data_IF_829493982837
#
_entry.id   IF_829493982837
#
_cell.length_a   1.000
_cell.length_b   1.000
_cell.length_c   1.000
_cell.angle_alpha   90.00
_cell.angle_beta   90.00
_cell.angle_gamma   90.00
#
_symmetry.space_group_name_H-M   'P 1'
#
loop_
_entity.id
_entity.type
_entity.pdbx_description
1 polymer ?
#
# COMPACT_ATOMS: atom_id res chain seq x y z
N UNK A 1 -15.78 -3.10 -3.93
CA UNK A 1 -14.46 -3.45 -3.10
C UNK A 1 -14.23 -5.15 -2.62
N UNK A 2 -14.83 -6.03 -2.83
CA UNK A 2 -14.25 -7.09 -2.57
C UNK A 2 -12.91 -7.78 -3.54
N UNK A 3 -13.43 -7.04 -4.61
CA UNK A 3 -12.34 -7.04 -6.09
C UNK A 3 -10.91 -6.87 -5.68
N UNK A 4 -10.78 -5.38 -4.83
CA UNK A 4 -9.75 -4.92 -4.43
C UNK A 4 -8.66 -5.81 -3.81
N UNK A 5 -9.47 -6.13 -2.67
CA UNK A 5 -8.97 -7.19 -1.48
C UNK A 5 -8.59 -8.45 -2.22
N UNK A 6 -9.21 -9.30 -3.03
CA UNK A 6 -8.29 -9.89 -4.23
C UNK A 6 -6.91 -9.71 -4.82
N UNK A 7 -7.44 -8.79 -5.37
CA UNK A 7 -5.84 -8.32 -6.07
C UNK A 7 -5.06 -7.93 -5.03
N UNK A 8 -4.96 -7.46 -4.10
CA UNK A 8 -4.34 -7.14 -3.39
C UNK A 8 -3.57 -8.33 -2.78
N UNK A 9 -4.55 -9.68 -1.99
CA UNK A 9 -3.99 -11.11 -1.89
C UNK A 9 -3.45 -11.33 -2.89
N UNK A 10 -3.76 -11.53 -3.89
CA UNK A 10 -2.99 -12.15 -5.47
C UNK A 10 -1.64 -11.20 -5.77
N UNK A 11 -1.37 -9.79 -5.29
CA UNK A 11 -0.06 -9.50 -5.63
C UNK A 11 0.40 -9.49 -4.01
N UNK A 12 0.00 -9.84 -3.11
CA UNK A 12 0.87 -10.10 -2.18
C UNK A 12 1.42 -11.39 -2.11
N UNK A 13 0.90 -12.03 -2.70
CA UNK A 13 0.88 -13.97 -3.09
C UNK A 13 2.45 -14.21 -4.03
N UNK A 14 2.02 -12.65 -5.22
CA UNK A 14 2.96 -13.31 -6.57
C UNK A 14 4.48 -12.04 -5.94
N UNK A 15 4.26 -11.10 -4.88
CA UNK A 15 5.41 -10.52 -4.28
C UNK A 15 5.94 -11.61 -3.36
N UNK A 16 5.25 -12.66 -2.51
CA UNK A 16 6.05 -13.30 -1.93
C UNK A 16 6.68 -14.75 -2.53
N UNK A 17 6.03 -15.19 -3.77
CA UNK A 17 6.34 -15.88 -4.38
C UNK A 17 7.77 -15.44 -5.15
N UNK A 18 8.05 -14.67 -5.88
CA UNK A 18 8.75 -13.77 -6.52
C UNK A 18 10.27 -13.18 -5.67
N UNK A 19 9.65 -12.79 -4.30
CA UNK A 19 10.47 -12.50 -2.83
C UNK A 19 10.74 -14.04 -2.51
N UNK A 20 10.76 -15.27 -2.68
CA UNK A 20 11.49 -16.27 -1.99
C UNK A 20 11.90 -16.96 -3.20
N UNK A 21 12.20 -16.01 -4.44
CA UNK A 21 13.55 -16.95 -5.05
C UNK A 21 15.25 -16.28 -4.73
N UNK A 22 14.96 -15.15 -4.44
CA UNK A 22 15.92 -13.78 -3.60
C UNK A 22 16.18 -14.44 -2.30
N UNK A 23 15.08 -15.03 -1.84
CA UNK A 23 15.17 -15.55 0.26
C UNK A 23 16.38 -17.09 -0.53
N UNK A 24 15.85 -17.87 -1.28
CA UNK A 24 16.68 -18.97 -1.66
C UNK A 24 17.97 -18.85 -2.45
N UNK A 25 18.61 -17.74 -3.06
CA UNK A 25 19.42 -17.46 -3.85
C UNK A 25 20.42 -16.43 -2.62
N UNK A 26 20.55 -15.26 -2.55
CA UNK A 26 21.14 -14.53 -1.94
C UNK A 26 21.32 -14.22 -0.48
N UNK A 27 20.88 -15.27 0.18
CA UNK A 27 21.47 -15.63 1.65
C UNK A 27 20.41 -14.52 2.68
N UNK A 28 20.80 -14.41 3.76
CA UNK A 28 19.95 -13.70 5.01
C UNK A 28 20.40 -12.36 5.07
N UNK A 29 20.90 -11.88 4.02
CA UNK A 29 21.69 -10.34 3.87
C UNK A 29 20.76 -9.05 4.43
N UNK A 30 19.75 -9.42 3.59
CA UNK A 30 19.07 -8.21 4.01
C UNK A 30 17.45 -8.34 4.45
N UNK A 31 16.97 -9.34 4.79
CA UNK A 31 15.67 -9.79 4.88
C UNK A 31 14.84 -9.45 6.07
N UNK A 32 15.48 -8.59 6.74
CA UNK A 32 14.50 -7.57 8.51
C UNK A 32 14.52 -6.66 7.27
N UNK A 33 15.53 -5.65 6.24
CA UNK A 33 14.57 -4.69 6.01
C UNK A 33 13.65 -5.28 4.58
N UNK A 34 13.53 -6.11 4.00
CA UNK A 34 12.46 -6.36 2.79
C UNK A 34 11.27 -6.69 3.68
N UNK A 35 11.27 -7.66 4.72
CA UNK A 35 10.35 -7.40 5.55
C UNK A 35 9.50 -6.57 6.50
N UNK A 36 10.15 -5.74 6.67
CA UNK A 36 10.06 -4.73 7.00
C UNK A 36 9.22 -3.30 6.01
N UNK A 37 10.11 -3.42 5.57
CA UNK A 37 9.13 -2.49 4.10
C UNK A 37 8.14 -3.13 3.40
N UNK A 38 8.12 -4.42 3.29
CA UNK A 38 6.78 -5.23 2.66
C UNK A 38 5.64 -4.83 3.95
N UNK A 39 5.75 -5.19 5.20
CA UNK A 39 4.88 -5.13 6.46
C UNK A 39 3.99 -3.67 6.29
N UNK A 40 5.08 -2.58 7.00
CA UNK A 40 4.55 -1.10 6.46
C UNK A 40 3.93 -1.07 5.10
N UNK A 41 4.35 -1.26 4.07
CA UNK A 41 3.49 -1.16 3.03
C UNK A 41 2.27 -1.74 2.93
N UNK A 42 1.99 -2.92 3.19
CA UNK A 42 0.88 -3.86 3.28
C UNK A 42 -0.45 -3.10 4.39
N UNK A 43 0.43 -3.05 5.57
CA UNK A 43 -0.32 -1.90 6.65
C UNK A 43 -1.17 -0.48 5.87
N UNK A 44 0.07 0.09 5.29
CA UNK A 44 -0.52 1.29 4.32
C UNK A 44 -1.97 1.09 3.32
N UNK A 45 -1.62 -0.08 2.55
CA UNK A 45 -2.97 -0.49 1.38
C UNK A 45 -3.98 -0.91 2.17
N UNK A 46 -4.02 -1.62 3.58
CA UNK A 46 -4.73 -2.13 4.24
C UNK A 46 -5.85 -1.16 4.57
N UNK A 47 -5.07 -0.17 5.47
CA UNK A 47 -6.32 1.33 5.59
C UNK A 47 -6.61 2.04 4.52
N UNK A 48 -5.90 2.20 3.37
CA UNK A 48 -6.27 3.06 2.52
C UNK A 48 -7.75 2.15 1.82
N UNK A 49 -7.63 0.85 1.36
CA UNK A 49 -8.67 0.30 1.31
C UNK A 49 -9.71 0.32 2.04
N UNK A 50 -9.90 0.59 3.51
CA UNK A 50 -11.11 0.90 4.35
C UNK A 50 -11.25 1.99 4.72
N UNK A 51 -10.53 3.01 4.35
CA UNK A 51 -10.95 4.46 3.76
C UNK A 51 -11.28 4.70 2.67
N UNK A 52 -11.30 4.27 1.37
CA UNK A 52 -11.75 4.41 0.43
C UNK A 52 -13.56 3.39 0.62
N UNK A 53 -13.61 2.29 1.44
CA UNK A 53 -14.70 1.63 1.43
C UNK A 53 -15.94 2.50 2.08
N UNK A 54 -15.36 3.23 3.49
CA UNK A 54 -15.99 3.57 4.50
C UNK A 54 -16.53 5.27 4.18
N UNK A 55 -15.80 5.79 2.90
CA UNK A 55 -16.13 6.75 2.26
C UNK A 55 -16.72 6.54 0.58
N UNK A 56 -17.33 5.36 0.50
CA UNK A 56 -17.61 4.96 -0.16
C UNK A 56 -19.30 5.62 -0.20
N UNK A 57 -20.15 5.53 0.35
CA UNK A 57 -21.13 5.77 0.87
C UNK A 57 -21.41 7.41 0.69
N UNK A 58 -20.14 8.49 0.68
CA UNK A 58 -20.25 9.60 1.28
C UNK A 58 -20.70 10.66 -0.12
N UNK A 59 -20.40 11.99 0.58
CA UNK A 59 -20.51 12.86 -1.25
C UNK A 59 -18.92 12.50 -1.89
N UNK A 60 -18.94 13.00 -3.24
CA UNK A 60 -17.76 13.30 -4.04
C UNK A 60 -16.64 13.90 -3.43
N UNK A 61 -17.48 15.29 -2.55
CA UNK A 61 -16.08 16.05 -2.14
C UNK A 61 -15.28 15.39 -0.76
N UNK A 62 -16.66 14.39 0.29
CA UNK A 62 -15.92 13.90 1.25
C UNK A 62 -15.03 12.56 0.96
N UNK A 63 -15.77 12.32 -0.27
CA UNK A 63 -14.68 11.21 -0.59
C UNK A 63 -13.40 11.65 -1.30
N UNK A 64 -13.41 12.59 -2.12
CA UNK A 64 -11.80 12.79 -2.21
C UNK A 64 -11.26 13.55 -1.11
N UNK A 65 -12.01 13.94 -0.16
CA UNK A 65 -11.08 14.94 1.29
C UNK A 65 -10.77 13.29 2.19
N UNK A 66 -11.47 12.12 1.70
CA UNK A 66 -11.21 11.26 2.90
C UNK A 66 -9.97 10.50 2.28
N UNK A 67 -10.35 10.04 0.99
CA UNK A 67 -9.22 8.94 0.30
C UNK A 67 -7.63 9.83 -0.05
N UNK A 68 -7.51 11.15 -0.70
CA UNK A 68 -6.88 11.10 -1.19
C UNK A 68 -6.01 12.19 -0.06
N UNK A 69 -6.83 12.54 1.35
CA UNK A 69 -6.01 13.55 2.22
C UNK A 69 -5.55 12.44 3.31
N UNK A 70 -6.33 10.99 3.05
CA UNK A 70 -6.04 10.00 4.11
C UNK A 70 -4.67 9.74 3.14
N UNK A 71 -4.82 9.61 1.95
CA UNK A 71 -3.33 9.03 1.05
C UNK A 71 -2.15 10.18 1.32
N UNK A 72 -2.22 11.59 1.49
CA UNK A 72 -1.02 11.88 2.13
C UNK A 72 -0.86 12.48 3.74
N UNK A 73 -1.81 11.99 4.53
CA UNK A 73 -1.65 11.54 5.77
C UNK A 73 -0.80 10.36 5.83
N UNK A 74 -0.60 9.16 5.95
CA UNK A 74 -0.03 8.15 5.48
C UNK A 74 1.18 7.96 4.76
N UNK A 75 1.23 8.93 3.53
CA UNK A 75 2.22 8.85 2.94
C UNK A 75 3.32 9.27 4.25
N UNK A 76 3.18 10.45 4.91
CA UNK A 76 3.97 11.47 6.00
C UNK A 76 4.34 10.59 7.05
N UNK A 77 3.39 9.11 7.34
CA UNK A 77 3.78 7.85 8.29
C UNK A 77 4.19 7.51 8.06
N UNK A 78 4.31 7.08 6.51
CA UNK A 78 5.58 6.03 6.09
C UNK A 78 6.79 6.97 6.12
N UNK A 79 6.86 7.62 5.66
CA UNK A 79 8.04 8.17 5.64
C UNK A 79 8.73 8.37 6.95
N UNK A 80 8.03 8.99 8.33
CA UNK A 80 8.56 8.91 9.24
C UNK A 80 8.70 8.34 9.69
N UNK A 81 7.99 6.72 9.29
CA UNK A 81 8.56 5.71 10.31
C UNK A 81 10.11 4.85 9.04
N UNK A 82 9.90 5.31 8.06
CA UNK A 82 11.73 5.12 7.45
C UNK A 82 12.67 5.72 7.83
N UNK A 83 12.41 7.26 8.28
CA UNK A 83 13.64 7.90 8.51
C UNK A 83 13.90 7.84 9.94
N UNK A 84 12.78 7.31 11.32
CA UNK A 84 12.95 6.39 12.25
C UNK A 84 13.26 5.23 12.18
N UNK A 85 13.44 4.21 11.56
CA UNK A 85 14.07 3.28 11.35
C UNK A 85 14.95 3.39 10.58
N UNK A 86 15.92 4.25 10.05
CA UNK A 86 16.66 4.65 9.42
C UNK A 86 17.77 5.37 10.33
N UNK A 87 17.22 5.92 11.55
CA UNK A 87 18.35 6.95 11.85
C UNK A 87 18.37 6.60 13.35
N UNK A 88 17.99 5.55 13.83
CA UNK A 88 18.02 4.53 14.74
C UNK A 88 18.93 3.26 14.62
N UNK A 89 19.54 3.00 13.23
CA UNK A 89 20.25 1.95 12.47
C UNK A 89 19.88 0.75 13.17
N UNK A 90 18.44 0.61 12.88
CA UNK A 90 17.51 -0.79 13.00
C UNK A 90 17.62 -1.80 11.42
N UNK A 91 17.89 -0.89 10.24
CA UNK A 91 17.90 -1.52 9.23
C UNK A 91 18.93 -0.45 8.34
N UNK A 92 19.03 -1.23 7.67
CA UNK A 92 19.92 -0.93 6.26
C UNK A 92 19.69 0.05 5.16
N UNK A 93 20.09 1.46 4.99
CA UNK A 93 19.10 2.36 4.71
C UNK A 93 19.20 2.23 2.86
N UNK A 94 20.12 1.91 2.79
CA UNK A 94 19.50 1.34 0.99
C UNK A 94 18.83 0.09 0.70
N UNK A 95 19.00 -0.84 1.28
CA UNK A 95 18.00 -2.01 0.99
C UNK A 95 16.81 -1.51 1.22
N UNK A 96 16.11 -0.98 2.57
CA UNK A 96 15.45 -0.58 2.99
C UNK A 96 14.37 -0.01 2.34
N UNK A 97 14.99 1.70 1.72
CA UNK A 97 14.68 2.39 0.98
C UNK A 97 13.77 1.64 -0.03
N UNK A 98 14.85 1.15 -0.69
CA UNK A 98 14.97 0.38 -2.50
C UNK A 98 13.27 -0.47 -1.96
N UNK A 99 13.59 -1.26 -1.44
CA UNK A 99 12.37 -2.34 -0.64
C UNK A 99 10.85 -1.52 -0.74
N UNK A 100 10.94 -0.41 -0.03
CA UNK A 100 9.99 0.33 0.48
C UNK A 100 9.19 1.22 -0.59
N UNK A 101 10.13 1.95 -1.36
CA UNK A 101 9.71 2.26 -2.58
C UNK A 101 9.09 1.20 -3.84
N UNK A 102 9.70 0.01 -3.46
CA UNK A 102 9.09 -0.71 -4.46
C UNK A 102 7.39 -1.13 -4.13
N UNK A 103 7.59 -1.55 -2.73
CA UNK A 103 6.22 -2.24 -2.62
C UNK A 103 5.21 -1.16 -1.91
N UNK A 104 5.95 0.17 -1.86
CA UNK A 104 4.62 1.01 -1.56
C UNK A 104 4.19 1.46 -2.76
N UNK A 105 4.67 1.42 -4.38
CA UNK A 105 4.73 1.90 -5.64
C UNK A 105 3.68 0.46 -5.76
N UNK A 106 4.15 -0.32 -5.91
CA UNK A 106 2.76 -1.61 -6.10
C UNK A 106 1.60 -1.28 -5.77
N UNK A 107 1.28 -1.37 -4.39
CA UNK A 107 0.20 -1.34 -3.59
C UNK A 107 -0.46 -0.15 -3.82
N UNK A 108 0.13 1.07 -3.81
CA UNK A 108 -0.41 2.30 -3.97
C UNK A 108 -1.03 1.83 -4.96
N UNK A 109 -0.52 1.83 -6.15
CA UNK A 109 -0.93 1.66 -7.49
C UNK A 109 -2.20 0.53 -7.55
N UNK A 110 -2.21 -0.75 -6.95
CA UNK A 110 -3.49 -1.19 -6.90
C UNK A 110 -4.60 -0.64 -5.79
N UNK A 111 -4.17 0.41 -4.92
CA UNK A 111 -5.14 1.11 -4.62
C UNK A 111 -6.01 1.88 -5.18
N UNK A 112 -5.19 3.13 -6.15
CA UNK A 112 -5.78 3.93 -6.95
C UNK A 112 -6.62 3.42 -8.28
N UNK A 113 -5.64 1.80 -8.49
CA UNK A 113 -6.66 1.20 -9.33
C UNK A 113 -8.11 1.09 -9.30
N UNK A 114 -7.99 0.36 -8.04
CA UNK A 114 -9.25 -0.75 -7.23
C UNK A 114 -10.19 0.63 -7.21
N UNK A 115 -10.23 1.49 -6.50
CA UNK A 115 -11.13 2.57 -6.34
C UNK A 115 -11.39 3.63 -7.54
N UNK A 116 -10.47 3.51 -8.74
CA UNK A 116 -10.45 4.48 -9.88
C UNK A 116 -12.15 3.67 -10.41
N UNK A 117 -11.35 2.69 -10.66
CA UNK A 117 -12.85 1.60 -11.62
C UNK A 117 -14.30 1.36 -10.95
N UNK A 118 -14.22 2.06 -9.48
CA UNK A 118 -15.47 2.08 -8.80
C UNK A 118 -16.08 3.47 -9.51
N UNK A 119 -15.74 4.63 -8.96
CA UNK A 119 -16.11 5.54 -9.18
C UNK A 119 -16.88 5.70 -10.67
N UNK A 120 -16.57 5.55 -11.31
CA UNK A 120 -18.14 5.56 -12.55
C UNK A 120 -19.11 5.06 -12.22
N UNK A 121 -19.30 3.77 -11.53
CA UNK A 121 -20.45 3.09 -11.03
C UNK A 121 -21.15 3.67 -9.81
N UNK A 122 -20.31 5.39 -9.28
CA UNK A 122 -21.22 6.05 -8.42
C UNK A 122 -22.58 6.61 -9.57
N UNK A 123 -21.58 7.34 -10.42
CA UNK A 123 -22.34 8.38 -11.43
C UNK A 123 -24.07 7.57 -12.10
N UNK A 124 -23.54 6.55 -12.18
CA UNK A 124 -24.77 6.13 -12.54
C UNK A 124 -25.70 5.27 -11.52
N UNK A 125 -25.56 5.13 -10.66
CA UNK A 125 -26.44 5.01 -9.25
C UNK A 125 -26.88 5.92 -8.30
N UNK A 126 -26.72 7.29 -8.86
CA UNK A 126 -27.03 8.68 -8.33
C UNK A 126 -28.45 9.38 -9.31
N UNK A 127 -28.53 8.34 -10.58
CA UNK A 127 -29.13 8.78 -11.78
C UNK A 127 -30.55 8.32 -11.69
N UNK A 128 -30.84 7.04 -11.21
CA UNK A 128 -31.64 5.70 -10.97
C UNK A 128 -32.93 6.57 -9.84
#
# INVERSE_FOLDING_TARGET
>A
MKRFLKLLIIQTIIIIMIGFFPFLSWGKMYWFEIACAFLISIVNAIIGYYLASSSFSKSNTDFYKLVFGGMLIRMAFVLGFMIYMISNKFVSTIPFFISTMIFYTIHQWTEISGWLKEIPQRKVNANG
#
